data_IF_041949396490
#
_entry.id   IF_041949396490
#
_cell.length_a   1.000
_cell.length_b   1.000
_cell.length_c   1.000
_cell.angle_alpha   90.00
_cell.angle_beta   90.00
_cell.angle_gamma   90.00
#
_symmetry.space_group_name_H-M   'P 1'
#
loop_
_entity.id
_entity.type
_entity.pdbx_description
1 polymer ?
#
# COMPACT_ATOMS: atom_id res chain seq x y z
N UNK A 1 -17.00 -18.58 5.95
CA UNK A 1 -15.57 -19.11 6.07
C UNK A 1 -14.92 -18.24 7.09
N UNK A 2 -13.71 -18.16 7.34
CA UNK A 2 -12.85 -16.99 8.33
C UNK A 2 -12.05 -16.95 6.85
N UNK A 3 -11.63 -15.13 6.84
CA UNK A 3 -10.93 -14.71 6.09
C UNK A 3 -9.99 -13.92 7.09
N UNK A 4 -8.16 -14.10 7.51
CA UNK A 4 -7.30 -13.54 8.09
C UNK A 4 -7.67 -12.15 7.83
N UNK A 5 -7.79 -11.20 8.33
CA UNK A 5 -7.50 -9.69 8.25
C UNK A 5 -6.44 -9.39 7.22
N UNK A 6 -5.10 -9.88 7.79
CA UNK A 6 -4.04 -9.73 7.02
C UNK A 6 -3.97 -10.33 5.46
N UNK A 7 -4.63 -11.26 5.21
CA UNK A 7 -5.13 -11.68 4.04
C UNK A 7 -6.13 -10.83 3.40
N UNK A 8 -6.69 -10.46 3.45
CA UNK A 8 -7.81 -9.21 3.30
C UNK A 8 -6.98 -7.81 2.63
N UNK A 9 -5.95 -7.16 3.58
CA UNK A 9 -5.01 -6.33 3.48
C UNK A 9 -3.78 -6.46 2.75
N UNK A 10 -3.34 -7.70 2.12
CA UNK A 10 -2.47 -8.22 1.42
C UNK A 10 -3.59 -7.91 0.23
N UNK A 11 -4.30 -8.71 -0.18
CA UNK A 11 -5.32 -8.51 -1.43
C UNK A 11 -5.45 -7.31 -1.81
N UNK A 12 -5.72 -5.95 -0.81
CA UNK A 12 -6.19 -4.93 -1.29
C UNK A 12 -5.00 -4.04 -1.76
N UNK A 13 -3.70 -4.54 -1.30
CA UNK A 13 -2.85 -3.77 -1.46
C UNK A 13 -2.34 -4.56 -2.88
N UNK A 14 -2.38 -5.73 -3.27
CA UNK A 14 -2.29 -6.06 -5.06
C UNK A 14 -3.08 -5.30 -6.37
N UNK A 15 -4.46 -5.31 -5.53
CA UNK A 15 -5.37 -4.66 -6.43
C UNK A 15 -4.87 -2.65 -6.78
N UNK A 16 -4.66 -2.72 -5.68
CA UNK A 16 -4.32 -0.87 -5.64
C UNK A 16 -3.30 -0.78 -6.31
N UNK A 17 -2.30 -1.60 -6.03
CA UNK A 17 -0.88 -2.07 -6.72
C UNK A 17 -0.88 -1.93 -8.45
N UNK A 18 -1.99 -2.70 -8.98
CA UNK A 18 -2.45 -3.25 -10.36
C UNK A 18 -3.12 -2.14 -10.77
N UNK A 19 -3.88 -1.24 -9.98
CA UNK A 19 -4.42 0.17 -10.35
C UNK A 19 -3.61 1.27 -10.91
N UNK A 20 -2.81 1.42 -9.79
CA UNK A 20 -1.52 1.98 -9.93
C UNK A 20 -0.73 2.50 -11.21
N UNK A 21 -0.16 0.76 -11.03
CA UNK A 21 0.35 0.76 -12.36
C UNK A 21 0.21 0.95 -13.55
N UNK A 22 -1.29 0.30 -13.86
CA UNK A 22 -2.46 0.62 -14.99
C UNK A 22 -2.27 2.00 -15.35
N UNK A 23 -2.23 2.87 -14.52
CA UNK A 23 -2.63 4.30 -14.31
C UNK A 23 -1.92 4.96 -15.04
N UNK A 24 -0.49 4.27 -14.33
CA UNK A 24 0.73 5.03 -14.32
C UNK A 24 1.63 4.62 -16.08
N UNK A 25 0.60 3.83 -16.90
CA UNK A 25 1.03 3.08 -17.99
C UNK A 25 0.39 3.64 -19.04
N UNK A 26 -0.76 3.76 -18.74
CA UNK A 26 -1.62 4.64 -20.46
C UNK A 26 -1.78 6.18 -19.69
N UNK A 27 -0.59 7.21 -18.31
CA UNK A 27 -0.35 8.25 -18.15
C UNK A 27 -1.84 8.95 -17.98
N UNK A 28 -2.47 8.18 -17.01
CA UNK A 28 -3.74 8.28 -16.58
C UNK A 28 -3.48 9.73 -16.02
N UNK A 29 -4.38 11.01 -15.97
CA UNK A 29 -4.63 11.96 -15.11
C UNK A 29 -5.30 11.49 -13.80
N UNK A 30 -5.45 10.88 -13.53
CA UNK A 30 -5.55 10.24 -11.91
C UNK A 30 -4.99 8.93 -11.23
N UNK A 31 -3.45 9.33 -12.28
CA UNK A 31 -2.58 8.40 -11.41
C UNK A 31 -2.28 8.91 -9.50
N UNK A 32 -2.15 10.08 -9.72
CA UNK A 32 -2.46 10.57 -8.14
C UNK A 32 -3.60 9.84 -7.36
N UNK A 33 -4.36 9.85 -7.72
CA UNK A 33 -5.69 9.35 -7.12
C UNK A 33 -5.64 7.95 -6.58
N UNK A 34 -5.06 7.39 -7.63
CA UNK A 34 -4.37 5.59 -7.38
C UNK A 34 -3.30 5.35 -6.40
N UNK A 35 -2.45 6.64 -6.50
CA UNK A 35 -1.17 6.52 -5.77
C UNK A 35 -1.91 6.75 -4.16
N UNK A 36 -2.64 7.51 -4.06
CA UNK A 36 -3.58 7.79 -2.42
C UNK A 36 -4.30 6.38 -2.38
N UNK A 37 -4.91 5.96 -2.52
CA UNK A 37 -5.26 4.33 -2.54
C UNK A 37 -4.11 3.94 -1.74
N UNK A 38 -3.35 3.55 -2.82
CA UNK A 38 -1.83 2.59 -3.10
C UNK A 38 -1.43 2.49 -1.18
N UNK A 39 -1.05 3.93 -1.38
CA UNK A 39 -0.66 4.80 0.40
C UNK A 39 -1.76 4.24 1.26
N UNK A 40 -3.02 4.67 0.74
CA UNK A 40 -4.09 3.80 2.01
C UNK A 40 -3.86 2.03 2.51
N UNK A 41 -3.86 1.35 1.36
CA UNK A 41 -3.85 0.00 1.36
C UNK A 41 -2.55 -0.62 2.11
N UNK A 42 -0.95 0.41 1.72
CA UNK A 42 -0.14 0.04 2.41
C UNK A 42 -0.07 0.04 3.35
N UNK A 43 -0.94 1.41 3.95
CA UNK A 43 -0.55 1.83 5.49
C UNK A 43 -1.42 0.42 6.86
N UNK A 44 -2.82 0.29 5.71
CA UNK A 44 -3.52 -0.23 6.40
C UNK A 44 -3.06 -2.14 6.68
N UNK A 45 -1.98 -2.67 5.54
CA UNK A 45 -1.06 -3.51 5.66
C UNK A 45 -0.11 -3.83 6.50
N UNK A 46 0.62 -2.62 6.85
CA UNK A 46 1.54 -2.45 7.68
C UNK A 46 0.86 -2.42 9.20
N UNK A 47 0.07 -1.88 9.39
CA UNK A 47 -0.64 -1.73 10.61
C UNK A 47 -0.82 -3.30 11.11
N UNK A 48 -1.65 -3.99 10.55
CA UNK A 48 -2.01 -5.46 10.73
C UNK A 48 -0.78 -6.13 10.79
N UNK A 49 0.69 -5.82 10.06
CA UNK A 49 1.71 -6.52 10.15
C UNK A 49 2.43 -6.28 11.59
N UNK A 50 2.33 -5.52 12.24
CA UNK A 50 2.78 -4.64 13.43
C UNK A 50 1.99 -5.70 14.53
N UNK A 51 0.94 -5.56 14.38
CA UNK A 51 -0.38 -6.14 15.42
C UNK A 51 -0.09 -7.62 15.10
N UNK A 52 0.36 -8.41 14.20
CA UNK A 52 0.48 -9.90 14.36
C UNK A 52 1.78 -10.21 14.78
N UNK A 53 2.67 -9.57 15.28
CA UNK A 53 4.45 -9.81 16.31
C UNK A 53 5.12 -10.99 15.40
N UNK A 54 4.81 -11.02 13.90
CA UNK A 54 5.82 -12.03 13.43
C UNK A 54 7.05 -11.74 12.84
N UNK A 55 8.11 -11.79 12.57
CA UNK A 55 9.50 -11.92 12.27
C UNK A 55 8.90 -11.31 10.80
N UNK A 56 8.31 -12.19 10.23
CA UNK A 56 8.09 -11.83 8.29
C UNK A 56 6.72 -10.87 8.11
N UNK A 57 6.17 -10.63 9.57
CA UNK A 57 4.87 -9.55 9.30
C UNK A 57 5.45 -8.52 9.69
N UNK A 58 6.82 -8.17 10.13
CA UNK A 58 7.18 -6.75 10.55
C UNK A 58 8.26 -6.85 9.69
N UNK A 59 8.98 -7.62 8.87
CA UNK A 59 10.01 -7.36 7.77
C UNK A 59 8.86 -6.93 6.36
N UNK A 60 7.36 -7.46 6.39
CA UNK A 60 6.41 -7.06 5.36
C UNK A 60 5.95 -5.29 5.91
N UNK A 61 5.66 -5.31 7.15
CA UNK A 61 5.42 -3.67 7.59
C UNK A 61 6.61 -2.40 6.69
N UNK A 62 7.69 -3.41 7.54
CA UNK A 62 9.10 -1.93 6.54
C UNK A 62 8.83 -1.94 5.00
N UNK A 63 8.80 -3.09 4.67
CA UNK A 63 8.33 -3.36 2.74
C UNK A 63 7.36 -1.89 2.56
N UNK A 64 6.17 -2.07 3.19
CA UNK A 64 5.60 -1.46 3.22
C UNK A 64 5.59 0.06 3.54
N UNK A 65 5.87 0.49 4.49
CA UNK A 65 6.44 1.73 4.74
C UNK A 65 7.59 2.58 3.63
N UNK A 66 8.68 1.25 3.20
CA UNK A 66 9.26 2.40 2.20
C UNK A 66 8.45 2.11 1.22
N UNK A 67 7.52 1.48 0.76
CA UNK A 67 6.83 1.87 -0.78
C UNK A 67 5.97 2.74 -0.59
N UNK A 68 5.52 3.14 0.55
CA UNK A 68 4.61 4.62 1.23
C UNK A 68 5.32 5.80 0.51
N UNK A 69 6.37 5.70 0.88
CA UNK A 69 7.77 7.02 1.26
C UNK A 69 8.42 6.92 -0.36
N UNK A 70 8.60 5.56 -1.23
CA UNK A 70 8.44 6.34 -2.29
C UNK A 70 7.62 6.57 -3.44
N UNK A 71 6.08 5.81 -3.04
CA UNK A 71 4.95 6.76 -4.02
C UNK A 71 4.82 7.53 -3.64
N UNK A 72 4.71 8.77 -2.35
CA UNK A 72 5.18 9.84 -2.07
C UNK A 72 5.87 10.69 -2.95
N UNK A 73 6.82 10.19 -3.18
CA UNK A 73 7.88 11.20 -3.80
C UNK A 73 7.83 11.20 -5.13
N UNK A 74 7.65 10.05 -6.00
CA UNK A 74 7.18 10.14 -6.89
C UNK A 74 6.12 10.82 -7.58
N UNK A 75 4.81 10.72 -6.40
CA UNK A 75 3.79 11.71 -7.09
C UNK A 75 3.78 12.90 -6.12
N UNK A 76 5.15 13.32 -5.63
CA UNK A 76 4.74 14.65 -4.81
C UNK A 76 3.84 14.75 -3.78
N UNK A 77 2.91 13.45 -3.28
CA UNK A 77 2.09 13.80 -1.77
C UNK A 77 2.73 14.00 -0.70
N UNK A 78 2.45 14.75 0.41
CA UNK A 78 2.78 15.59 1.44
C UNK A 78 2.26 14.27 2.51
N UNK A 79 3.38 14.07 3.66
CA UNK A 79 2.98 13.03 4.31
C UNK A 79 2.12 13.43 4.99
N UNK A 80 0.97 12.89 5.97
CA UNK A 80 0.04 13.10 6.63
C UNK A 80 0.09 13.09 8.03
N UNK A 81 0.09 13.92 8.56
CA UNK A 81 0.44 14.43 10.35
C UNK A 81 -0.76 13.67 11.09
#
# INVERSE_FOLDING_TARGET
>A
TYTHPLHEHINECIVASENLSGAMVRESRFSIHYAEVCIAACANLADECVHAEAVTALRCAELCGDAIDMIRDDFAIAASN
#
